data_IF_378683492588
#
_entry.id   IF_378683492588
#
_cell.length_a   1.000
_cell.length_b   1.000
_cell.length_c   1.000
_cell.angle_alpha   90.00
_cell.angle_beta   90.00
_cell.angle_gamma   90.00
#
_symmetry.space_group_name_H-M   'P 1'
#
loop_
_entity.id
_entity.type
_entity.pdbx_description
1 polymer ?
#
# COMPACT_ATOMS: atom_id res chain seq x y z
N UNK A 1 18.81 3.44 -11.79
CA UNK A 1 17.83 1.97 -12.01
C UNK A 1 18.15 1.71 -10.86
N UNK A 2 17.12 0.84 -10.00
CA UNK A 2 17.09 -0.03 -9.00
C UNK A 2 17.52 -1.13 -9.19
N UNK A 3 17.44 -2.45 -8.15
CA UNK A 3 17.03 -3.46 -8.45
C UNK A 3 15.52 -3.83 -7.76
N UNK A 4 14.83 -5.19 -8.47
CA UNK A 4 13.36 -5.41 -7.66
C UNK A 4 13.99 -6.64 -7.01
N UNK A 5 13.39 -6.41 -5.72
CA UNK A 5 13.95 -8.04 -4.77
C UNK A 5 12.08 -7.98 -4.44
N UNK A 6 12.46 -9.58 -4.06
CA UNK A 6 11.21 -10.38 -3.52
C UNK A 6 11.04 -10.05 -2.31
N UNK A 7 9.61 -9.57 -1.78
CA UNK A 7 8.77 -9.08 -0.42
C UNK A 7 7.43 -10.24 -0.19
N UNK A 8 7.55 -11.17 0.82
CA UNK A 8 6.77 -11.52 0.99
C UNK A 8 5.67 -11.01 1.49
N UNK A 9 4.16 -11.43 1.17
CA UNK A 9 2.83 -10.63 1.82
C UNK A 9 2.76 -11.38 2.68
N UNK A 10 1.19 -11.44 3.34
CA UNK A 10 1.05 -11.68 4.47
C UNK A 10 0.16 -13.01 4.35
N UNK A 11 -0.17 -13.88 3.01
CA UNK A 11 -0.87 -14.22 2.27
C UNK A 11 -0.61 -15.64 1.06
N UNK A 12 0.76 -15.74 2.17
CA UNK A 12 1.28 -17.01 0.61
C UNK A 12 1.82 -16.54 -0.29
N UNK A 13 2.00 -15.12 -0.62
CA UNK A 13 2.20 -15.03 -1.85
C UNK A 13 3.47 -13.90 -1.71
N UNK A 14 4.04 -13.04 -3.09
CA UNK A 14 5.43 -12.21 -2.91
C UNK A 14 4.93 -11.13 -3.83
N UNK A 15 5.87 -10.04 -3.87
CA UNK A 15 5.62 -9.23 -4.80
C UNK A 15 7.15 -8.74 -4.74
N UNK A 16 7.27 -7.99 -6.00
CA UNK A 16 8.79 -7.23 -5.99
C UNK A 16 8.79 -5.93 -6.50
N UNK A 17 9.73 -5.36 -5.58
CA UNK A 17 9.46 -4.13 -5.16
C UNK A 17 11.25 -3.60 -5.04
N UNK A 18 11.36 -2.17 -5.72
CA UNK A 18 12.46 -1.59 -5.35
C UNK A 18 13.27 -1.78 -4.17
N UNK A 19 14.77 -1.94 -4.15
CA UNK A 19 15.29 -2.57 -3.21
C UNK A 19 15.77 -1.80 -1.77
N UNK A 20 16.03 -0.18 -1.99
CA UNK A 20 15.72 0.61 -1.05
C UNK A 20 14.71 0.59 -0.38
N UNK A 21 13.60 0.71 -0.93
CA UNK A 21 11.96 0.40 0.12
C UNK A 21 11.75 -0.67 0.18
N UNK A 22 12.28 -1.78 0.40
CA UNK A 22 11.90 -3.02 0.30
C UNK A 22 11.42 -3.02 2.19
N UNK A 23 12.96 -2.80 2.84
CA UNK A 23 12.30 -2.56 4.25
C UNK A 23 11.48 -1.85 4.94
N UNK A 24 10.78 -0.86 4.09
CA UNK A 24 9.61 0.02 4.68
C UNK A 24 8.23 -0.94 4.38
N UNK A 25 8.16 -1.53 2.65
CA UNK A 25 7.30 -2.27 2.37
C UNK A 25 7.28 -3.35 3.61
N UNK A 26 8.02 -4.22 4.02
CA UNK A 26 7.92 -5.27 5.32
C UNK A 26 7.14 -4.51 6.69
N UNK A 27 8.21 -3.54 6.78
CA UNK A 27 7.27 -2.51 8.27
C UNK A 27 5.61 -2.20 7.76
N UNK A 28 5.39 -2.15 6.63
CA UNK A 28 4.08 -1.52 6.24
C UNK A 28 3.18 -3.00 6.58
N UNK A 29 3.49 -3.89 5.94
CA UNK A 29 2.80 -5.21 6.07
C UNK A 29 2.60 -5.62 7.17
N UNK A 30 3.70 -5.79 8.10
CA UNK A 30 3.90 -5.87 9.86
C UNK A 30 2.88 -5.14 10.69
N UNK A 31 2.84 -3.66 10.50
CA UNK A 31 1.84 -2.79 11.30
C UNK A 31 0.24 -2.54 10.45
N UNK A 32 -0.28 -3.06 9.34
CA UNK A 32 -1.27 -3.02 9.12
C UNK A 32 -2.21 -4.27 9.18
N UNK A 33 -1.01 -4.99 9.94
CA UNK A 33 -1.84 -6.67 11.15
C UNK A 33 -2.38 -5.87 12.16
N UNK A 34 -1.85 -4.90 12.48
CA UNK A 34 -2.98 -4.29 13.75
C UNK A 34 -4.04 -3.22 13.65
N UNK A 35 -4.59 -3.08 12.56
CA UNK A 35 -5.22 -2.27 12.06
C UNK A 35 -6.22 -3.13 11.62
N UNK A 36 -7.17 -3.15 12.03
CA UNK A 36 -8.49 -4.01 11.75
C UNK A 36 -9.59 -3.42 11.01
N UNK A 37 -9.30 -1.98 10.69
CA UNK A 37 -10.56 -1.45 9.63
C UNK A 37 -9.47 -1.38 8.15
N UNK A 38 -8.38 -1.98 8.09
CA UNK A 38 -8.05 -1.97 6.64
C UNK A 38 -8.13 -3.29 6.23
N UNK A 39 -8.28 -3.51 4.91
CA UNK A 39 -9.28 -4.84 4.30
C UNK A 39 -8.02 -5.61 3.62
N UNK A 40 -7.29 -4.60 2.62
CA UNK A 40 -5.95 -4.47 1.67
C UNK A 40 -5.10 -3.73 1.69
N UNK A 41 -4.07 -3.92 1.48
CA UNK A 41 -2.95 -2.68 0.81
C UNK A 41 -2.29 -3.02 -0.28
N UNK A 42 -2.49 -1.90 -1.11
CA UNK A 42 -1.80 -2.23 -2.24
C UNK A 42 -0.56 -0.78 -2.94
N UNK A 43 0.24 -2.08 -3.56
CA UNK A 43 1.44 -0.90 -4.46
C UNK A 43 1.06 -0.53 -5.79
N UNK A 44 1.22 0.36 -5.86
CA UNK A 44 1.49 1.35 -7.54
C UNK A 44 2.79 2.05 -7.83
N UNK A 45 2.74 2.71 -9.02
CA UNK A 45 3.87 3.62 -9.41
C UNK A 45 4.98 2.91 -8.96
N UNK A 46 5.79 4.13 -8.91
CA UNK A 46 7.65 3.70 -9.26
C UNK A 46 8.35 2.74 -8.19
N UNK A 47 7.64 2.45 -7.22
CA UNK A 47 8.24 0.93 -6.39
C UNK A 47 8.38 0.01 -6.92
N UNK A 48 7.27 -0.23 -7.94
CA UNK A 48 6.91 -1.68 -8.64
C UNK A 48 8.11 -1.92 -9.50
N UNK A 49 8.84 -0.44 -10.15
CA UNK A 49 9.73 -0.62 -11.11
C UNK A 49 10.88 -0.33 -10.69
N UNK A 50 11.65 -0.31 -11.62
CA UNK A 50 13.78 -0.03 -11.83
C UNK A 50 13.76 1.04 -11.88
N UNK A 51 12.87 1.92 -12.44
CA UNK A 51 13.02 3.67 -12.15
C UNK A 51 13.01 4.36 -11.31
N UNK A 52 12.49 3.74 -10.39
CA UNK A 52 12.59 4.00 -8.86
C UNK A 52 13.78 4.91 -8.17
N UNK A 53 13.43 5.73 -7.35
CA UNK A 53 15.20 6.43 -6.48
C UNK A 53 14.48 6.49 -5.08
N UNK A 54 15.90 6.77 -4.15
CA UNK A 54 15.78 6.67 -2.91
C UNK A 54 14.83 7.92 -2.09
N UNK A 55 14.92 8.93 -3.17
CA UNK A 55 14.10 9.86 -2.98
C UNK A 55 12.29 10.07 -3.74
N UNK A 56 12.24 8.97 -4.32
CA UNK A 56 11.11 8.82 -5.10
C UNK A 56 10.15 8.46 -3.31
N UNK A 57 8.59 8.58 -3.54
CA UNK A 57 7.53 8.48 -3.02
C UNK A 57 7.29 7.28 -3.03
N UNK A 58 6.34 6.52 -1.88
CA UNK A 58 6.17 5.36 -1.80
C UNK A 58 4.52 5.49 -2.54
N UNK A 59 4.03 5.16 -3.34
CA UNK A 59 2.47 5.24 -3.90
C UNK A 59 1.57 4.38 -2.77
N UNK A 60 0.75 4.49 -2.26
CA UNK A 60 -0.15 3.38 -1.41
C UNK A 60 -1.20 3.86 -1.86
N UNK A 61 -2.36 2.59 -1.81
CA UNK A 61 -3.91 1.97 -2.07
C UNK A 61 -4.11 1.98 -0.87
N UNK A 62 -4.78 2.17 0.24
CA UNK A 62 -5.84 1.62 1.25
C UNK A 62 -7.31 1.12 0.50
N UNK A 63 -7.42 -0.14 0.93
CA UNK A 63 -8.99 -0.67 0.62
C UNK A 63 -9.17 -0.19 2.24
N UNK A 64 -10.47 0.08 2.44
CA UNK A 64 -11.31 -0.26 3.13
C UNK A 64 -12.71 0.40 3.37
N UNK A 65 -13.22 -1.39 3.91
CA UNK A 65 -14.89 -0.50 4.06
C UNK A 65 -15.61 0.91 4.87
N UNK A 66 -14.38 1.62 5.85
CA UNK A 66 -14.98 2.80 6.25
C UNK A 66 -14.10 4.08 5.24
N UNK A 67 -14.88 4.99 5.11
CA UNK A 67 -14.12 6.53 4.64
C UNK A 67 -12.93 6.83 5.25
N UNK A 68 -12.10 7.19 4.78
CA UNK A 68 -10.87 8.24 5.24
C UNK A 68 -11.42 8.97 6.57
N UNK A 69 -12.39 9.89 6.36
CA UNK A 69 -12.41 10.73 7.77
C UNK A 69 -12.61 9.32 8.70
N UNK A 70 -13.62 8.88 8.27
CA UNK A 70 -14.14 7.64 9.80
C UNK A 70 -12.99 6.82 10.28
N UNK A 71 -11.90 6.75 9.26
CA UNK A 71 -10.56 5.77 9.85
C UNK A 71 -9.74 6.92 10.43
N UNK A 72 -9.19 7.91 9.89
CA UNK A 72 -8.56 9.04 11.01
C UNK A 72 -9.48 9.26 12.44
N UNK A 73 -10.22 9.01 12.85
CA UNK A 73 -10.83 8.88 13.89
C UNK A 73 -10.48 7.86 14.86
N UNK A 74 -10.30 6.57 14.04
CA UNK A 74 -9.83 5.31 14.56
C UNK A 74 -7.90 5.15 15.09
N UNK A 75 -8.29 4.93 16.44
CA UNK A 75 -6.89 4.91 17.24
C UNK A 75 -5.65 3.89 16.62
N UNK A 76 -6.05 2.87 16.04
CA UNK A 76 -5.54 1.52 15.44
C UNK A 76 -5.15 2.31 13.72
N UNK A 77 -5.64 3.42 13.21
CA UNK A 77 -5.35 3.89 11.65
C UNK A 77 -4.28 4.68 12.18
N UNK A 78 -4.65 5.59 13.22
CA UNK A 78 -3.67 6.67 13.65
C UNK A 78 -2.58 6.08 13.58
N UNK A 79 -2.40 4.94 14.77
CA UNK A 79 -1.07 4.47 15.27
C UNK A 79 -0.82 3.29 14.31
N UNK A 80 -1.52 3.28 13.12
CA UNK A 80 -0.83 2.67 11.81
C UNK A 80 -0.06 3.57 11.03
N UNK A 81 -0.67 4.94 10.93
CA UNK A 81 -0.10 5.90 10.32
C UNK A 81 1.43 6.72 10.63
N UNK A 82 1.18 6.98 12.57
CA UNK A 82 2.72 7.17 12.88
C UNK A 82 3.56 6.32 12.75
N UNK A 83 3.14 4.64 12.66
CA UNK A 83 4.39 3.27 12.44
C UNK A 83 4.90 3.64 11.24
N UNK A 84 4.05 3.90 10.20
CA UNK A 84 4.85 4.30 9.06
C UNK A 84 5.25 5.44 8.73
N UNK A 85 5.88 6.55 9.52
CA UNK A 85 6.71 7.45 9.50
C UNK A 85 7.77 7.31 10.37
N UNK A 86 8.09 6.17 11.60
CA UNK A 86 8.51 6.07 12.44
C UNK A 86 10.12 5.46 11.83
N UNK A 87 9.32 4.64 10.98
CA UNK A 87 10.69 3.95 10.07
C UNK A 87 11.62 4.77 9.23
N UNK A 88 11.06 5.80 8.67
CA UNK A 88 11.86 6.98 7.96
C UNK A 88 10.68 8.25 8.21
N UNK A 89 11.56 8.56 8.40
CA UNK A 89 10.91 10.39 8.30
C UNK A 89 10.78 11.18 7.48
N UNK A 90 11.45 10.88 6.47
CA UNK A 90 11.93 11.75 5.30
C UNK A 90 11.19 10.90 4.20
N UNK A 91 10.54 9.55 4.35
CA UNK A 91 9.82 8.96 3.46
C UNK A 91 8.87 9.67 3.17
N UNK A 92 8.18 9.89 1.95
CA UNK A 92 6.94 10.58 1.69
C UNK A 92 6.01 9.34 1.03
N UNK A 93 4.43 9.96 1.13
CA UNK A 93 3.64 8.61 0.31
C UNK A 93 2.73 9.30 0.36
N UNK A 94 2.37 8.85 -0.93
CA UNK A 94 0.99 9.56 -2.03
C UNK A 94 -0.17 8.51 -1.53
N UNK A 95 -1.09 8.59 -0.50
CA UNK A 95 -2.09 7.40 -0.48
C UNK A 95 -3.79 8.18 -0.76
N UNK A 96 -4.03 6.83 -1.81
CA UNK A 96 -5.35 6.36 -2.29
C UNK A 96 -6.06 5.62 -1.68
N UNK A 97 -7.59 6.26 -1.10
CA UNK A 97 -8.64 5.33 -0.58
C UNK A 97 -9.35 5.05 -1.22
N UNK A 98 -9.66 3.82 -0.84
CA UNK A 98 -10.61 2.95 -1.77
C UNK A 98 -11.36 1.99 -1.34
N UNK A 99 -13.39 2.05 -1.44
CA UNK A 99 -13.81 1.03 -0.35
C UNK A 99 -13.61 -0.06 -0.65
N UNK A 100 -13.47 -1.18 -1.65
CA UNK A 100 -13.18 -1.94 -2.28
C UNK A 100 -11.79 -2.42 -3.50
N UNK A 101 -11.63 -3.98 -3.73
CA UNK A 101 -11.07 -3.95 -5.08
C UNK A 101 -11.49 -4.01 -6.01
N UNK A 102 -13.05 -3.94 -5.80
CA UNK A 102 -14.31 -4.13 -7.00
C UNK A 102 -14.24 -2.92 -7.56
N UNK A 103 -13.74 -2.01 -6.59
CA UNK A 103 -14.42 -0.32 -6.88
C UNK A 103 -13.81 0.32 -7.77
N UNK A 104 -12.11 0.03 -7.86
CA UNK A 104 -10.81 0.12 -8.68
C UNK A 104 -11.56 -0.44 -9.99
N UNK A 105 -11.75 -1.51 -10.53
CA UNK A 105 -12.45 -2.52 -11.71
C UNK A 105 -13.41 -1.78 -12.25
N UNK A 106 -14.52 -1.65 -11.66
CA UNK A 106 -15.51 -0.93 -12.04
C UNK A 106 -15.22 0.40 -12.06
N UNK A 107 -14.31 0.76 -11.56
CA UNK A 107 -14.05 2.78 -12.49
C UNK A 107 -12.65 2.61 -13.30
N UNK A 108 -12.18 1.58 -13.46
CA UNK A 108 -10.61 1.27 -14.51
C UNK A 108 -10.87 1.95 -16.10
N UNK A 109 -12.31 2.22 -16.56
CA UNK A 109 -12.85 3.11 -18.04
C UNK A 109 -12.56 3.98 -17.68
N UNK A 110 -13.34 4.67 -16.47
CA UNK A 110 -12.97 6.29 -15.87
C UNK A 110 -12.35 7.03 -15.59
N UNK A 111 -11.36 6.30 -14.69
CA UNK A 111 -10.21 7.32 -14.49
C UNK A 111 -9.02 6.78 -14.96
N UNK A 112 -8.18 7.20 -15.32
CA UNK A 112 -6.76 6.54 -15.45
C UNK A 112 -6.29 6.28 -14.24
N UNK A 113 -6.43 6.63 -13.14
CA UNK A 113 -5.54 5.80 -11.97
C UNK A 113 -6.29 4.68 -11.53
N UNK A 114 -7.55 4.65 -11.49
CA UNK A 114 -7.81 3.06 -11.39
C UNK A 114 -7.50 2.27 -12.48
N UNK A 115 -7.40 2.58 -13.83
CA UNK A 115 -6.93 2.16 -14.91
C UNK A 115 -5.36 1.27 -14.73
N UNK A 116 -4.68 2.29 -13.90
CA UNK A 116 -3.02 1.76 -13.63
C UNK A 116 -2.98 0.94 -12.50
N UNK A 117 -3.98 1.25 -11.34
CA UNK A 117 -4.00 0.37 -10.28
C UNK A 117 -4.80 -1.22 -10.85
N UNK A 118 -5.25 -1.08 -11.42
CA UNK A 118 -5.70 -2.40 -12.20
C UNK A 118 -5.24 -3.11 -12.98
N UNK A 119 -4.11 -2.86 -13.72
CA UNK A 119 -2.98 -2.90 -14.69
C UNK A 119 -1.64 -3.63 -13.63
N UNK A 120 -1.41 -2.92 -13.25
CA UNK A 120 -0.33 -2.82 -12.56
C UNK A 120 -0.31 -2.82 -10.76
N UNK A 121 -0.87 -2.53 -10.51
CA UNK A 121 -1.23 -2.43 -8.62
C UNK A 121 -0.93 -3.76 -8.39
N UNK A 122 -0.12 -4.27 -7.19
CA UNK A 122 0.70 -5.19 -6.58
C UNK A 122 -0.48 -5.04 -5.11
N UNK A 123 -1.15 -6.29 -4.55
CA UNK A 123 -1.30 -6.34 -3.42
C UNK A 123 -0.67 -6.68 -2.25
N UNK A 124 -0.05 -5.84 -1.13
CA UNK A 124 1.00 -6.37 -0.08
C UNK A 124 0.34 -7.09 1.04
N UNK A 125 -1.11 -6.71 1.22
CA UNK A 125 -1.13 -6.90 2.29
C UNK A 125 -2.96 -7.23 2.17
N UNK A 126 -3.15 -8.45 2.50
CA UNK A 126 -5.13 -8.31 2.58
C UNK A 126 -5.33 -9.04 4.40
N UNK A 127 -6.21 -8.45 4.91
CA UNK A 127 -6.86 -9.21 6.03
C UNK A 127 -7.66 -10.30 5.72
N UNK A 128 -6.87 -11.55 7.03
CA UNK A 128 -7.04 -12.75 6.64
C UNK A 128 -8.86 -12.85 7.72
N UNK A 129 -9.56 -13.27 7.49
CA UNK A 129 -10.80 -13.72 8.01
C UNK A 129 -10.08 -14.60 9.14
N UNK A 130 -10.48 -13.99 10.17
CA UNK A 130 -10.60 -14.51 11.36
C UNK A 130 -11.83 -15.52 11.92
#
# INVERSE_FOLDING_TARGET
MCKLIKVNTNYDSSVMVADYKAEIIRHIISTAKKCPDIDAIMLFGSVLEERCKEKSDIDIVIISKKTVNALSDRKSFNEFMKDLYLLDFAQEYDFLYFKSIDEIYQKKEKAPICKELAEKGQIIYKRQAA
#
